data_IF_813001306653
#
_entry.id   IF_813001306653
#
_cell.length_a   1.000
_cell.length_b   1.000
_cell.length_c   1.000
_cell.angle_alpha   90.00
_cell.angle_beta   90.00
_cell.angle_gamma   90.00
#
_symmetry.space_group_name_H-M   'P 1'
#
loop_
_entity.id
_entity.type
_entity.pdbx_description
1 polymer ?
#
# COMPACT_ATOMS: atom_id res chain seq x y z
N UNK A 1 -31.63 7.12 25.77
CA UNK A 1 -30.18 8.16 25.65
C UNK A 1 -29.44 7.31 25.84
N UNK A 2 -28.21 7.25 25.11
CA UNK A 2 -26.82 7.23 25.51
C UNK A 2 -26.28 7.97 26.75
N UNK A 3 -25.92 7.33 27.93
CA UNK A 3 -25.15 7.99 28.60
C UNK A 3 -24.07 9.12 28.57
N UNK A 4 -24.19 9.87 28.91
CA UNK A 4 -23.25 11.34 28.82
C UNK A 4 -21.85 11.05 29.59
N UNK A 5 -21.04 12.27 29.98
CA UNK A 5 -19.93 12.39 30.74
C UNK A 5 -20.72 13.34 31.72
N UNK A 6 -21.60 14.18 31.53
CA UNK A 6 -22.40 14.27 32.92
C UNK A 6 -23.44 13.73 33.64
N UNK A 7 -23.56 12.36 33.19
CA UNK A 7 -24.38 11.49 33.75
C UNK A 7 -23.52 10.68 34.92
N UNK A 8 -22.41 10.20 33.85
CA UNK A 8 -21.20 9.76 35.07
C UNK A 8 -20.57 10.51 36.23
N UNK A 9 -20.95 11.55 35.83
CA UNK A 9 -20.30 13.17 36.61
C UNK A 9 -21.21 12.93 38.33
N UNK A 10 -22.70 12.91 37.54
CA UNK A 10 -23.55 12.87 38.78
C UNK A 10 -23.92 11.88 39.29
N UNK A 11 -23.33 10.42 38.81
CA UNK A 11 -23.44 8.84 39.57
C UNK A 11 -22.36 8.83 40.26
N UNK A 12 -21.17 9.25 39.85
CA UNK A 12 -20.09 9.16 40.94
C UNK A 12 -20.04 9.96 41.98
N UNK A 13 -21.02 11.11 41.86
CA UNK A 13 -20.86 12.36 42.96
C UNK A 13 -19.68 13.05 42.90
N UNK A 14 -18.59 13.34 41.93
CA UNK A 14 -18.03 14.26 40.90
C UNK A 14 -17.96 14.80 40.30
N UNK A 15 -17.32 16.31 40.02
CA UNK A 15 -17.50 17.33 39.19
C UNK A 15 -17.32 16.58 37.28
N UNK A 16 -17.59 16.94 36.47
CA UNK A 16 -17.29 16.25 34.95
C UNK A 16 -15.38 16.99 34.79
N UNK A 17 -15.28 17.44 35.56
CA UNK A 17 -13.79 17.61 35.25
C UNK A 17 -12.40 16.35 35.99
N UNK A 18 -13.47 15.97 37.27
CA UNK A 18 -12.63 14.77 37.63
C UNK A 18 -12.94 13.61 36.66
N UNK A 19 -14.51 13.75 35.85
CA UNK A 19 -14.48 11.87 35.46
C UNK A 19 -13.48 12.78 33.99
N UNK A 20 -13.26 13.65 33.59
CA UNK A 20 -12.59 13.78 32.03
C UNK A 20 -11.02 13.77 33.04
N UNK A 21 -10.77 14.15 33.93
CA UNK A 21 -9.47 13.14 34.29
C UNK A 21 -8.80 12.41 34.19
N UNK A 22 -10.26 11.24 34.64
CA UNK A 22 -10.20 9.41 35.22
C UNK A 22 -9.87 9.29 33.60
N UNK A 23 -10.52 9.94 32.53
CA UNK A 23 -10.49 8.81 31.17
C UNK A 23 -9.27 9.10 30.58
N UNK A 24 -8.55 10.33 31.18
CA UNK A 24 -7.24 11.23 30.61
C UNK A 24 -5.87 10.33 31.37
N UNK A 25 -6.24 9.18 32.28
CA UNK A 25 -5.42 8.88 33.24
C UNK A 25 -4.30 9.80 33.78
N UNK A 26 -4.85 10.91 33.95
CA UNK A 26 -4.28 11.98 34.65
C UNK A 26 -3.82 11.44 36.38
N UNK A 27 -2.64 11.75 36.62
CA UNK A 27 -2.25 11.35 38.15
C UNK A 27 -2.85 12.25 39.10
N UNK A 28 -3.60 13.43 38.90
CA UNK A 28 -4.13 14.72 39.90
C UNK A 28 -5.45 14.32 39.61
N UNK A 29 -6.14 12.85 40.53
CA UNK A 29 -7.06 12.26 40.88
C UNK A 29 -7.15 11.63 42.20
N UNK A 30 -7.44 11.57 43.49
CA UNK A 30 -7.48 11.05 44.29
C UNK A 30 -8.33 9.85 44.35
N UNK A 31 -7.78 8.56 44.88
CA UNK A 31 -7.83 7.50 44.79
C UNK A 31 -9.45 6.74 45.04
N UNK A 32 -10.03 7.53 46.01
CA UNK A 32 -11.51 7.47 46.03
C UNK A 32 -12.54 7.76 45.24
N UNK A 33 -11.84 9.19 44.62
CA UNK A 33 -12.20 9.66 43.21
C UNK A 33 -12.21 8.40 42.25
N UNK A 34 -10.77 7.85 42.11
CA UNK A 34 -10.91 6.91 40.10
C UNK A 34 -12.09 5.60 40.65
N UNK A 35 -12.23 5.10 42.11
CA UNK A 35 -12.99 4.18 41.97
C UNK A 35 -14.26 4.20 41.75
N UNK A 36 -15.05 5.64 42.34
CA UNK A 36 -16.43 5.95 42.31
C UNK A 36 -16.60 5.72 40.36
N UNK A 37 -15.74 6.57 39.86
CA UNK A 37 -15.35 7.15 38.57
C UNK A 37 -15.51 5.89 37.42
N UNK A 38 -15.19 4.67 38.14
CA UNK A 38 -15.17 3.42 37.62
C UNK A 38 -16.28 2.91 37.72
N UNK A 39 -16.93 2.38 38.75
CA UNK A 39 -18.06 1.97 39.20
C UNK A 39 -19.17 2.59 38.59
N UNK A 40 -19.59 3.92 38.04
CA UNK A 40 -20.59 4.66 37.59
C UNK A 40 -19.94 4.70 36.18
N UNK A 41 -19.18 4.72 35.41
CA UNK A 41 -18.83 3.89 34.12
C UNK A 41 -19.29 2.34 33.63
N UNK A 42 -18.87 1.68 34.38
CA UNK A 42 -19.85 -0.04 34.75
C UNK A 42 -20.85 0.29 34.60
N UNK A 43 -21.78 1.06 35.64
CA UNK A 43 -23.28 0.46 36.25
C UNK A 43 -23.70 1.52 35.26
N UNK A 44 -23.60 2.62 34.13
CA UNK A 44 -24.33 3.24 33.32
C UNK A 44 -23.55 2.89 31.70
N UNK A 45 -22.65 1.54 31.67
CA UNK A 45 -22.35 1.22 30.62
C UNK A 45 -21.34 2.57 29.40
N UNK A 46 -20.92 3.61 29.74
CA UNK A 46 -20.47 4.75 28.94
C UNK A 46 -19.55 4.29 28.86
N UNK A 47 -19.60 4.20 27.89
CA UNK A 47 -18.85 4.67 26.71
C UNK A 47 -18.17 6.49 26.26
N UNK A 48 -16.38 6.59 26.70
CA UNK A 48 -16.17 7.76 26.09
C UNK A 48 -16.08 8.04 24.72
N UNK A 49 -17.02 9.13 24.60
CA UNK A 49 -17.26 9.47 23.09
C UNK A 49 -15.57 10.53 22.57
N UNK A 50 -15.18 9.33 21.67
CA UNK A 50 -13.98 10.12 20.93
C UNK A 50 -14.46 11.36 20.22
N UNK A 51 -15.24 11.86 19.65
CA UNK A 51 -15.90 13.15 19.48
C UNK A 51 -15.62 14.21 20.92
N UNK A 52 -16.22 13.65 21.82
CA UNK A 52 -15.97 14.72 22.75
C UNK A 52 -14.45 14.77 23.91
N UNK A 53 -13.74 13.40 22.89
CA UNK A 53 -12.24 13.69 23.81
C UNK A 53 -11.51 14.14 22.58
N UNK A 54 -11.79 14.39 21.41
CA UNK A 54 -10.96 15.01 20.03
C UNK A 54 -11.52 16.61 20.44
N UNK A 55 -12.76 16.96 20.47
CA UNK A 55 -13.19 18.32 20.84
C UNK A 55 -12.19 18.99 21.52
N UNK A 56 -11.97 18.32 22.83
CA UNK A 56 -10.74 18.77 23.87
C UNK A 56 -9.52 18.97 23.60
N UNK A 57 -9.04 18.28 22.41
CA UNK A 57 -7.47 18.46 22.51
C UNK A 57 -7.11 18.70 21.22
N UNK A 58 -8.21 18.88 20.12
CA UNK A 58 -8.36 19.16 18.78
C UNK A 58 -7.92 18.25 17.69
N UNK A 59 -7.47 16.85 18.39
CA UNK A 59 -7.53 16.10 17.40
C UNK A 59 -9.08 14.77 17.33
N UNK A 60 -8.99 15.04 15.67
CA UNK A 60 -10.00 13.91 14.69
C UNK A 60 -9.83 12.25 15.39
N UNK A 61 -8.65 12.17 15.56
CA UNK A 61 -8.25 11.02 15.92
C UNK A 61 -8.54 9.59 14.39
N UNK A 62 -8.32 10.39 13.42
CA UNK A 62 -8.65 10.06 12.06
C UNK A 62 -7.54 10.09 11.09
N UNK A 63 -7.14 9.20 10.40
CA UNK A 63 -6.20 9.51 9.55
C UNK A 63 -7.46 9.01 8.10
N UNK A 64 -7.00 10.03 6.93
CA UNK A 64 -7.13 9.98 5.59
C UNK A 64 -6.40 9.05 4.84
N UNK A 65 -6.94 7.93 4.03
CA UNK A 65 -6.29 6.79 3.08
C UNK A 65 -6.95 7.95 1.28
N UNK A 66 -6.09 8.67 1.11
CA UNK A 66 -6.32 9.13 -0.26
C UNK A 66 -6.25 8.35 -1.48
N UNK A 67 -7.64 8.63 -2.30
CA UNK A 67 -7.66 7.46 -3.39
C UNK A 67 -8.26 8.40 -4.17
N UNK A 68 -7.66 7.82 -5.70
CA UNK A 68 -7.98 8.21 -7.16
C UNK A 68 -9.65 7.84 -7.68
N UNK A 69 -10.56 8.74 -8.08
CA UNK A 69 -11.90 8.27 -7.78
C UNK A 69 -12.19 7.99 -9.23
N UNK A 70 -11.24 8.88 -10.62
CA UNK A 70 -11.08 8.33 -11.85
C UNK A 70 -11.26 6.34 -11.95
N UNK A 71 -10.41 5.57 -11.09
CA UNK A 71 -10.08 4.51 -11.44
C UNK A 71 -10.37 3.59 -10.45
N UNK A 72 -11.85 3.00 -11.12
CA UNK A 72 -12.80 2.18 -10.24
C UNK A 72 -11.87 1.09 -10.13
N UNK A 73 -10.97 0.32 -10.80
CA UNK A 73 -10.38 -0.97 -10.76
C UNK A 73 -9.14 -0.70 -9.40
N UNK A 74 -9.03 0.22 -8.85
CA UNK A 74 -8.40 0.56 -7.89
C UNK A 74 -9.04 -0.78 -6.48
N UNK A 75 -10.64 -0.67 -6.66
CA UNK A 75 -11.09 -1.41 -5.92
C UNK A 75 -11.08 -3.09 -6.45
N UNK A 76 -11.41 -3.12 -7.51
CA UNK A 76 -10.79 -4.14 -8.28
C UNK A 76 -9.50 -4.89 -7.82
N UNK A 77 -8.73 -4.44 -7.31
CA UNK A 77 -7.35 -4.66 -7.04
C UNK A 77 -6.82 -5.04 -5.31
N UNK A 78 -6.37 -6.59 -5.47
CA UNK A 78 -6.04 -7.12 -3.93
C UNK A 78 -5.29 -6.19 -3.29
N UNK A 79 -4.48 -5.63 -4.34
CA UNK A 79 -3.00 -4.87 -3.24
C UNK A 79 -3.96 -3.91 -2.63
N UNK A 80 -5.06 -3.11 -2.97
CA UNK A 80 -5.45 -1.71 -2.12
C UNK A 80 -6.34 -2.52 -0.82
N UNK A 81 -7.45 -3.54 -1.18
CA UNK A 81 -7.44 -4.15 -0.06
C UNK A 81 -6.44 -4.38 1.07
N UNK A 82 -5.58 -4.81 0.78
CA UNK A 82 -4.31 -5.45 2.06
C UNK A 82 -3.76 -4.10 2.23
N UNK A 83 -3.40 -3.37 1.51
CA UNK A 83 -2.59 -1.76 2.06
C UNK A 83 -4.01 -1.20 3.33
N UNK A 84 -5.10 -1.23 2.60
CA UNK A 84 -6.08 -0.56 3.57
C UNK A 84 -6.26 -1.10 4.87
N UNK A 85 -6.07 -2.71 5.35
CA UNK A 85 -5.68 -3.68 6.04
C UNK A 85 -5.10 -3.53 6.47
N UNK A 86 -3.89 -3.37 6.64
CA UNK A 86 -2.79 -3.35 7.11
C UNK A 86 -2.64 -1.69 7.70
N UNK A 87 -3.38 -0.93 6.69
CA UNK A 87 -3.03 0.64 7.48
C UNK A 87 -4.70 0.54 8.87
N UNK A 88 -5.80 -0.13 8.51
CA UNK A 88 -6.61 0.18 9.61
C UNK A 88 -6.30 -0.62 10.68
N UNK A 89 -5.50 -1.88 10.73
CA UNK A 89 -5.41 -2.62 11.42
C UNK A 89 -3.78 -2.08 12.91
N UNK A 90 -2.87 -0.73 11.82
CA UNK A 90 -1.97 -0.63 13.05
C UNK A 90 -2.42 0.69 13.46
N UNK A 91 -3.67 1.84 12.67
CA UNK A 91 -3.80 2.72 13.36
C UNK A 91 -5.30 2.31 14.42
N UNK A 92 -5.74 1.60 14.51
CA UNK A 92 -6.28 0.96 15.65
C UNK A 92 -6.15 0.35 16.74
N UNK A 93 -4.81 -0.10 16.35
CA UNK A 93 -4.03 -0.23 18.24
C UNK A 93 -3.58 1.28 18.81
N UNK A 94 -3.34 2.12 17.85
CA UNK A 94 -3.27 3.36 18.32
C UNK A 94 -4.26 4.52 18.60
N UNK A 95 -5.59 3.64 18.39
CA UNK A 95 -6.38 4.55 18.97
C UNK A 95 -7.70 5.29 17.30
N UNK A 96 -6.44 5.56 16.24
CA UNK A 96 -6.96 6.07 15.05
C UNK A 96 -8.04 5.57 14.37
N UNK A 97 -8.88 5.65 13.69
CA UNK A 97 -9.72 5.36 12.42
C UNK A 97 -8.91 5.97 11.25
N UNK A 98 -9.48 4.49 9.83
CA UNK A 98 -9.33 5.28 8.97
C UNK A 98 -10.88 5.59 7.79
N UNK A 99 -10.13 6.75 7.39
CA UNK A 99 -11.45 7.56 6.58
C UNK A 99 -10.92 7.39 5.29
N UNK A 100 -11.54 6.73 4.32
CA UNK A 100 -11.13 6.96 2.54
C UNK A 100 -11.56 8.67 2.20
N UNK A 101 -10.71 8.70 1.30
CA UNK A 101 -10.86 10.15 0.77
C UNK A 101 -10.86 9.97 -1.03
N UNK A 102 -11.88 9.92 -1.15
CA UNK A 102 -11.53 10.29 -3.19
C UNK A 102 -11.39 11.99 -3.73
N UNK A 103 -10.26 11.31 -4.14
CA UNK A 103 -9.99 12.92 -4.78
C UNK A 103 -10.17 12.17 -6.37
N UNK A 104 -10.45 13.69 -7.18
CA UNK A 104 -9.87 13.61 -8.72
C UNK A 104 -8.34 13.93 -8.67
N UNK A 105 -8.22 13.25 -9.58
CA UNK A 105 -6.44 14.02 -9.89
C UNK A 105 -6.54 15.17 -10.38
N UNK A 106 -7.23 16.06 -10.51
CA UNK A 106 -7.25 17.17 -11.16
C UNK A 106 -8.05 18.08 -10.17
N UNK A 107 -8.66 17.68 -9.17
CA UNK A 107 -9.91 18.18 -8.14
C UNK A 107 -9.64 17.48 -6.39
N UNK A 108 -8.48 18.49 -5.95
CA UNK A 108 -8.26 18.15 -4.49
C UNK A 108 -9.79 19.31 -3.52
N UNK A 109 -10.90 19.50 -4.01
CA UNK A 109 -11.45 20.08 -3.16
C UNK A 109 -12.09 19.09 -2.33
N UNK A 110 -11.96 18.07 -2.23
CA UNK A 110 -12.49 17.44 -1.14
C UNK A 110 -11.31 17.36 -0.01
N UNK A 111 -10.62 16.95 -0.07
CA UNK A 111 -8.86 17.16 0.30
C UNK A 111 -8.59 18.47 1.30
N UNK A 112 -9.07 19.37 0.76
CA UNK A 112 -8.91 20.63 1.27
C UNK A 112 -10.21 20.95 2.55
N UNK A 113 -11.30 20.36 2.03
CA UNK A 113 -12.36 20.53 3.26
C UNK A 113 -12.40 19.61 4.11
N UNK A 114 -11.71 18.73 3.62
CA UNK A 114 -12.09 17.03 5.26
C UNK A 114 -10.39 18.15 6.05
N UNK A 115 -9.41 18.59 5.29
CA UNK A 115 -8.10 19.29 6.03
C UNK A 115 -8.83 20.15 6.47
N UNK A 116 -9.44 21.37 6.26
CA UNK A 116 -9.76 22.73 7.30
C UNK A 116 -10.71 22.73 7.87
N UNK A 117 -11.51 21.86 7.95
CA UNK A 117 -12.60 21.41 8.86
C UNK A 117 -11.91 20.61 9.86
N UNK A 118 -10.65 20.37 10.02
CA UNK A 118 -10.06 19.45 11.18
C UNK A 118 -10.82 18.23 10.92
N UNK A 119 -11.26 17.05 10.35
CA UNK A 119 -12.06 15.81 10.20
C UNK A 119 -10.73 14.80 10.19
N UNK A 120 -10.21 15.36 10.12
CA UNK A 120 -8.60 14.18 9.94
C UNK A 120 -7.13 14.69 10.54
N UNK A 121 -6.21 14.00 11.35
CA UNK A 121 -4.93 14.08 11.90
C UNK A 121 -4.03 14.21 11.07
N UNK A 122 -4.15 13.10 9.80
CA UNK A 122 -2.96 12.70 9.07
C UNK A 122 -3.15 12.33 7.94
N UNK A 123 -2.79 12.14 6.73
CA UNK A 123 -2.84 11.88 5.86
C UNK A 123 -2.00 10.19 5.09
N UNK A 124 -2.20 9.76 4.26
CA UNK A 124 -1.72 8.28 3.70
C UNK A 124 -2.24 8.68 2.69
N UNK A 125 -1.49 8.51 1.46
CA UNK A 125 -1.76 8.76 0.00
C UNK A 125 -0.50 7.77 -1.29
N UNK A 126 -1.26 7.23 -1.90
CA UNK A 126 -0.61 6.49 -2.85
C UNK A 126 0.11 7.46 -3.68
N UNK A 127 1.40 7.20 -3.78
CA UNK A 127 2.59 7.73 -5.19
C UNK A 127 2.34 8.21 -6.18
N UNK A 128 1.03 8.11 -6.97
CA UNK A 128 0.51 8.20 -8.34
C UNK A 128 -0.55 9.20 -7.88
N UNK A 129 -0.81 9.40 -6.66
CA UNK A 129 -1.50 10.70 -6.37
C UNK A 129 -0.82 11.91 -5.63
N UNK A 130 0.68 11.89 -5.56
CA UNK A 130 1.30 12.32 -4.86
C UNK A 130 1.76 13.30 -5.89
N UNK A 131 1.20 14.44 -6.33
CA UNK A 131 1.30 15.03 -7.45
C UNK A 131 1.08 16.63 -6.69
N UNK A 132 1.86 18.05 -7.46
CA UNK A 132 2.26 18.72 -7.21
C UNK A 132 0.88 19.79 -6.15
N UNK A 133 -0.56 19.44 -6.60
CA UNK A 133 -1.39 20.09 -5.68
C UNK A 133 -2.14 19.50 -4.81
N UNK A 134 -2.20 18.23 -4.41
CA UNK A 134 -2.41 17.28 -3.19
C UNK A 134 -0.83 17.48 -2.09
N UNK A 135 0.29 17.56 -2.46
CA UNK A 135 1.49 18.17 -1.87
C UNK A 135 1.40 19.72 -1.49
N UNK A 136 0.76 20.43 -2.38
CA UNK A 136 0.69 22.07 -2.10
C UNK A 136 -0.35 22.33 -1.17
N UNK A 137 -1.70 21.16 -1.04
CA UNK A 137 -2.49 21.52 0.10
C UNK A 137 -2.13 20.84 1.37
N UNK A 138 -1.07 19.67 1.87
CA UNK A 138 -0.76 19.11 2.40
C UNK A 138 0.45 19.84 3.45
N UNK A 139 1.11 20.16 2.58
CA UNK A 139 2.40 21.81 3.03
C UNK A 139 1.46 22.71 3.95
N UNK A 140 0.79 23.66 3.01
CA UNK A 140 0.24 24.36 3.42
C UNK A 140 -0.82 24.28 4.95
N UNK A 141 -1.05 23.42 4.70
CA UNK A 141 -2.26 22.73 5.64
C UNK A 141 -1.09 22.12 6.87
N UNK A 142 -0.47 21.73 6.99
CA UNK A 142 0.74 21.58 7.91
C UNK A 142 0.46 20.11 8.95
N UNK A 143 -0.19 19.15 7.96
CA UNK A 143 -0.97 17.78 8.33
C UNK A 143 -0.04 17.25 7.96
N UNK A 144 0.47 16.47 8.73
CA UNK A 144 1.41 15.00 8.59
C UNK A 144 0.71 14.00 7.16
N UNK A 145 1.82 13.72 6.40
CA UNK A 145 1.42 12.70 5.77
C UNK A 145 2.24 11.76 5.52
N UNK A 146 1.94 10.49 4.98
CA UNK A 146 3.24 9.36 4.25
C UNK A 146 2.69 9.27 3.19
N UNK A 147 3.90 8.60 2.41
CA UNK A 147 2.70 8.37 0.78
C UNK A 147 3.37 7.28 1.01
N UNK A 148 2.68 5.92 0.62
CA UNK A 148 2.92 5.11 -0.05
C UNK A 148 3.69 4.68 -1.35
N UNK A 149 4.44 4.14 -1.57
CA UNK A 149 5.48 4.00 -2.90
C UNK A 149 6.34 5.17 -2.66
N UNK A 150 7.34 4.90 -3.66
CA UNK A 150 9.01 5.83 -3.63
C UNK A 150 8.24 7.52 -4.14
N UNK A 151 9.04 8.21 -3.28
CA UNK A 151 8.77 9.56 -3.67
C UNK A 151 9.88 10.25 -3.88
N UNK A 152 10.42 11.38 -5.09
CA UNK A 152 11.34 12.32 -5.22
C UNK A 152 11.14 13.52 -4.53
N UNK A 153 9.93 13.56 -3.49
CA UNK A 153 10.32 14.86 -2.31
C UNK A 153 11.06 14.73 -1.90
N UNK A 154 12.13 15.24 -1.43
CA UNK A 154 13.10 15.03 -0.71
C UNK A 154 12.80 15.39 0.62
N UNK A 155 11.75 16.01 0.97
CA UNK A 155 11.18 16.52 2.23
C UNK A 155 9.71 15.39 2.97
N UNK A 156 9.46 14.40 1.79
CA UNK A 156 8.37 13.74 1.72
C UNK A 156 8.97 12.46 3.11
N UNK A 157 8.11 12.37 3.80
CA UNK A 157 7.93 10.46 4.23
C UNK A 157 7.28 9.71 3.80
N UNK A 158 8.21 9.10 3.18
CA UNK A 158 7.71 7.46 2.51
C UNK A 158 7.88 6.10 2.85
N UNK A 159 7.00 4.94 2.73
CA UNK A 159 7.32 4.01 2.50
C UNK A 159 7.17 2.92 1.12
N UNK A 160 8.25 2.23 0.48
CA UNK A 160 7.66 1.51 -0.63
C UNK A 160 8.89 -0.25 -0.18
N UNK A 161 8.65 -0.75 -1.25
CA UNK A 161 9.36 -1.75 -1.64
C UNK A 161 10.69 -1.52 -2.24
N UNK A 162 11.76 -2.43 -2.15
CA UNK A 162 12.81 -2.36 -3.22
C UNK A 162 12.52 -2.58 -4.64
N UNK A 163 11.72 -1.91 -5.03
CA UNK A 163 11.35 -1.94 -6.74
C UNK A 163 12.50 -2.68 -7.41
N UNK A 164 13.58 -1.95 -7.16
CA UNK A 164 15.05 -2.61 -7.89
C UNK A 164 15.43 -4.00 -7.91
N UNK A 165 15.73 -4.23 -6.25
CA UNK A 165 15.98 -5.09 -6.07
C UNK A 165 14.69 -6.55 -6.26
N UNK A 166 13.56 -5.78 -6.19
CA UNK A 166 12.16 -7.01 -6.81
C UNK A 166 13.04 -7.41 -8.60
N UNK A 167 12.99 -6.56 -9.07
CA UNK A 167 13.26 -6.65 -10.81
C UNK A 167 14.39 -7.47 -10.63
N UNK A 168 16.00 -7.46 -9.91
CA UNK A 168 16.88 -8.12 -9.65
C UNK A 168 16.22 -9.62 -9.32
N UNK A 169 16.13 -9.69 -8.52
CA UNK A 169 15.67 -11.42 -7.59
C UNK A 169 14.33 -11.87 -8.50
N UNK A 170 13.59 -11.40 -9.13
CA UNK A 170 12.64 -11.87 -10.23
C UNK A 170 13.41 -12.81 -12.01
N UNK A 171 14.36 -11.51 -12.02
CA UNK A 171 15.52 -11.89 -13.29
C UNK A 171 16.87 -12.92 -13.35
N UNK A 172 17.34 -12.77 -11.69
CA UNK A 172 17.97 -13.68 -11.54
C UNK A 172 17.58 -15.15 -10.77
N UNK A 173 16.12 -15.28 -10.47
CA UNK A 173 15.73 -16.65 -10.17
C UNK A 173 15.51 -16.86 -12.03
N UNK A 174 14.97 -16.70 -12.82
CA UNK A 174 14.83 -17.23 -14.21
C UNK A 174 16.51 -17.73 -14.50
N UNK A 175 17.53 -16.95 -14.52
CA UNK A 175 18.89 -17.23 -14.77
C UNK A 175 19.04 -18.12 -14.30
N UNK A 176 18.72 -18.49 -12.62
CA UNK A 176 19.39 -19.75 -12.10
C UNK A 176 18.43 -21.00 -12.52
N UNK A 177 17.70 -21.12 -13.28
CA UNK A 177 16.40 -21.66 -13.98
C UNK A 177 17.41 -21.91 -15.07
N UNK A 178 18.04 -21.37 -15.89
CA UNK A 178 18.84 -21.65 -17.25
C UNK A 178 18.15 -20.85 -18.27
N UNK A 179 17.55 -19.60 -17.87
CA UNK A 179 16.73 -19.04 -18.88
C UNK A 179 18.52 -17.78 -19.29
N UNK A 180 18.58 -17.92 -20.71
CA UNK A 180 19.39 -17.02 -21.17
C UNK A 180 18.98 -15.97 -21.90
N UNK A 181 17.35 -15.92 -22.91
CA UNK A 181 16.54 -14.79 -23.01
C UNK A 181 15.45 -15.03 -22.38
N UNK A 182 15.59 -13.53 -21.57
CA UNK A 182 14.53 -13.04 -21.07
C UNK A 182 14.27 -11.75 -21.38
N UNK A 183 12.72 -11.82 -21.55
CA UNK A 183 11.85 -10.54 -21.36
C UNK A 183 11.24 -9.69 -20.36
N UNK A 184 10.73 -8.73 -20.96
CA UNK A 184 10.40 -7.56 -19.79
C UNK A 184 8.69 -7.56 -20.37
N UNK A 185 7.70 -7.64 -19.50
CA UNK A 185 6.12 -7.21 -20.11
C UNK A 185 5.90 -6.22 -18.81
N UNK A 186 5.24 -4.72 -19.75
CA UNK A 186 4.77 -3.97 -18.80
C UNK A 186 3.51 -3.56 -19.52
N UNK A 187 2.52 -2.67 -18.44
CA UNK A 187 1.62 -1.77 -19.47
C UNK A 187 2.19 0.00 -19.52
N UNK A 188 3.33 -0.12 -18.72
CA UNK A 188 3.70 1.45 -18.50
C UNK A 188 5.23 1.85 -18.03
N UNK A 189 5.75 2.35 -18.25
CA UNK A 189 7.60 2.52 -17.49
C UNK A 189 6.85 3.92 -17.21
N UNK A 190 5.71 4.59 -17.24
CA UNK A 190 5.65 6.08 -16.72
C UNK A 190 5.47 5.84 -15.16
N UNK A 191 5.23 4.48 -14.75
CA UNK A 191 4.95 4.30 -12.97
C UNK A 191 6.50 3.96 -12.63
N UNK A 192 6.52 4.34 -11.61
CA UNK A 192 7.90 4.71 -10.60
C UNK A 192 8.16 2.73 -10.43
N UNK A 193 7.50 2.03 -10.12
CA UNK A 193 7.49 0.61 -9.69
C UNK A 193 7.84 0.37 -11.04
N UNK A 194 7.25 0.65 -12.14
CA UNK A 194 7.58 -0.54 -13.56
C UNK A 194 8.94 0.07 -14.06
N UNK A 195 9.32 0.73 -13.78
CA UNK A 195 10.47 1.52 -14.21
C UNK A 195 11.51 0.49 -13.26
N UNK A 196 11.24 0.95 -12.19
CA UNK A 196 12.30 0.49 -11.07
C UNK A 196 12.69 -1.20 -11.14
N UNK A 197 11.53 -1.67 -11.43
CA UNK A 197 11.75 -3.51 -11.81
C UNK A 197 12.25 -3.85 -12.75
N UNK A 198 12.06 -2.58 -13.75
CA UNK A 198 13.01 -2.52 -15.72
C UNK A 198 14.15 -2.59 -15.29
N UNK A 199 14.93 -1.66 -14.10
CA UNK A 199 16.26 -1.20 -14.40
C UNK A 199 16.91 -2.41 -13.32
N UNK A 200 16.29 -3.09 -12.25
CA UNK A 200 16.69 -3.97 -11.70
C UNK A 200 16.69 -5.50 -13.01
N UNK A 201 15.76 -5.31 -13.88
CA UNK A 201 16.10 -6.25 -14.69
C UNK A 201 17.23 -6.45 -15.39
N UNK A 202 17.47 -4.92 -16.20
CA UNK A 202 18.19 -4.97 -17.16
C UNK A 202 20.02 -4.98 -16.14
N UNK A 203 19.75 -4.54 -14.69
CA UNK A 203 21.29 -4.38 -14.19
C UNK A 203 21.56 -6.13 -13.82
N UNK A 204 20.63 -6.68 -13.37
CA UNK A 204 20.92 -8.19 -13.64
C UNK A 204 21.05 -8.88 -14.86
N UNK A 205 20.84 -8.61 -15.93
CA UNK A 205 21.43 -9.02 -17.17
C UNK A 205 22.34 -8.86 -17.37
N UNK A 206 23.17 -7.64 -17.48
CA UNK A 206 24.10 -6.68 -17.72
C UNK A 206 25.29 -7.70 -16.68
N UNK A 207 24.90 -7.93 -15.56
CA UNK A 207 25.69 -8.70 -14.33
C UNK A 207 26.45 -10.04 -14.87
N UNK A 208 25.26 -10.48 -15.08
CA UNK A 208 25.14 -12.10 -15.94
C UNK A 208 25.89 -11.78 -17.40
N UNK A 209 26.60 -10.91 -17.91
CA UNK A 209 27.06 -10.55 -19.12
C UNK A 209 25.89 -11.05 -20.54
N UNK A 210 24.65 -10.88 -20.10
CA UNK A 210 23.43 -10.80 -21.07
C UNK A 210 23.13 -9.40 -21.35
N UNK A 211 22.60 -9.32 -22.74
CA UNK A 211 21.94 -7.82 -23.28
C UNK A 211 20.48 -8.11 -23.21
N UNK A 212 19.51 -7.58 -23.51
CA UNK A 212 18.05 -7.16 -23.78
C UNK A 212 18.06 -8.29 -24.80
N UNK A 213 17.19 -8.95 -25.38
CA UNK A 213 17.04 -9.54 -25.99
C UNK A 213 15.96 -8.77 -27.40
N UNK A 214 15.68 -8.75 -28.62
CA UNK A 214 15.34 -8.06 -29.66
C UNK A 214 13.42 -8.03 -29.49
N UNK A 215 13.06 -9.19 -28.58
CA UNK A 215 11.58 -9.67 -28.03
C UNK A 215 11.60 -8.40 -26.90
N UNK A 216 12.52 -7.97 -26.27
CA UNK A 216 13.16 -7.15 -25.17
C UNK A 216 11.76 -6.85 -24.21
N UNK A 217 11.80 -5.65 -24.06
CA UNK A 217 10.57 -4.98 -23.33
C UNK A 217 9.23 -4.40 -24.05
N UNK A 218 8.43 -5.02 -23.44
CA UNK A 218 7.20 -4.91 -24.34
C UNK A 218 6.48 -3.87 -23.62
N UNK A 219 6.01 -2.82 -24.11
CA UNK A 219 5.58 -1.41 -22.79
C UNK A 219 3.74 -1.99 -24.27
N UNK A 220 2.71 -0.52 -22.89
CA UNK A 220 1.40 -0.81 -23.64
C UNK A 220 0.71 -1.99 -23.64
N UNK A 221 0.71 -2.93 -22.89
CA UNK A 221 0.45 -4.14 -22.35
C UNK A 221 -1.34 -3.93 -21.40
N UNK A 222 -1.98 -2.87 -21.92
CA UNK A 222 -3.58 -2.30 -20.89
C UNK A 222 -4.24 -3.09 -20.60
N UNK A 223 -4.70 -3.91 -21.93
CA UNK A 223 -5.89 -5.08 -22.23
C UNK A 223 -5.16 -6.43 -22.35
N UNK A 224 -6.44 -7.30 -22.09
CA UNK A 224 -5.94 -8.87 -22.63
C UNK A 224 -6.02 -8.72 -24.27
N UNK A 225 -6.77 -7.64 -25.39
CA UNK A 225 -6.41 -7.93 -26.26
C UNK A 225 -4.84 -7.64 -26.59
N UNK A 226 -4.45 -6.42 -26.05
CA UNK A 226 -2.87 -5.77 -26.27
C UNK A 226 -2.06 -6.89 -26.46
N UNK A 227 -2.33 -7.82 -24.96
CA UNK A 227 -1.18 -8.95 -24.57
C UNK A 227 -1.63 -10.01 -25.55
N UNK A 228 -2.46 -10.28 -26.34
CA UNK A 228 -2.99 -11.44 -27.27
C UNK A 228 -2.41 -10.34 -28.46
N UNK A 229 -2.38 -9.54 -28.92
CA UNK A 229 -1.93 -9.32 -30.31
C UNK A 229 -0.10 -9.49 -30.02
N UNK A 230 0.42 -8.61 -28.60
CA UNK A 230 1.98 -8.81 -28.51
C UNK A 230 2.09 -10.50 -29.17
N UNK A 231 1.67 -11.04 -27.91
CA UNK A 231 1.76 -12.81 -28.29
C UNK A 231 1.86 -13.16 -29.85
N UNK A 232 0.74 -12.23 -30.43
CA UNK A 232 0.87 -12.77 -32.22
C UNK A 232 1.97 -12.79 -33.14
N UNK A 233 2.12 -11.20 -32.69
CA UNK A 233 3.32 -10.77 -32.95
C UNK A 233 4.45 -11.10 -33.28
N UNK A 234 4.85 -11.65 -32.01
CA UNK A 234 5.81 -12.68 -31.64
C UNK A 234 6.06 -13.78 -31.37
N UNK A 235 5.22 -14.50 -32.34
CA UNK A 235 4.93 -16.25 -31.83
C UNK A 235 5.92 -17.29 -31.88
N UNK A 236 6.94 -16.99 -33.20
CA UNK A 236 7.99 -16.99 -33.67
C UNK A 236 9.26 -17.42 -33.32
N UNK A 237 9.28 -15.85 -32.48
CA UNK A 237 11.08 -15.51 -31.71
C UNK A 237 10.21 -15.17 -29.95
N UNK A 238 9.52 -16.23 -29.73
CA UNK A 238 9.02 -15.85 -28.21
C UNK A 238 10.35 -16.03 -27.47
N UNK A 239 10.73 -14.99 -26.26
CA UNK A 239 12.09 -15.80 -25.30
C UNK A 239 11.34 -16.82 -24.54
N UNK A 240 12.57 -17.12 -24.04
CA UNK A 240 12.63 -18.92 -23.21
C UNK A 240 11.73 -18.23 -21.55
N UNK A 241 12.16 -16.82 -21.31
CA UNK A 241 11.15 -16.42 -20.24
C UNK A 241 10.99 -15.23 -19.88
N UNK A 242 10.19 -14.61 -19.20
CA UNK A 242 9.61 -13.65 -18.68
C UNK A 242 9.76 -12.82 -17.89
N UNK A 243 9.77 -12.08 -17.33
CA UNK A 243 9.37 -11.08 -16.32
C UNK A 243 8.13 -10.01 -16.47
N UNK A 244 7.24 -10.17 -16.07
CA UNK A 244 6.05 -9.32 -16.06
C UNK A 244 5.87 -8.41 -14.82
N UNK A 245 5.44 -7.41 -15.29
CA UNK A 245 5.83 -5.95 -13.96
C UNK A 245 4.61 -6.45 -13.13
N UNK A 246 3.51 -7.19 -13.24
CA UNK A 246 2.71 -7.57 -11.94
C UNK A 246 2.02 -8.78 -13.10
N UNK A 247 1.03 -9.23 -11.44
CA UNK A 247 0.15 -10.12 -11.68
C UNK A 247 -0.54 -10.62 -12.85
N UNK A 248 -1.77 -9.45 -12.77
CA UNK A 248 -2.12 -9.24 -14.01
C UNK A 248 -1.85 -9.64 -15.69
N UNK A 249 -1.08 -8.96 -16.06
CA UNK A 249 -0.56 -9.13 -17.11
C UNK A 249 0.32 -10.11 -17.01
N UNK A 250 0.64 -10.60 -15.78
CA UNK A 250 1.56 -12.75 -16.23
C UNK A 250 0.42 -13.34 -16.45
N UNK A 251 -0.38 -13.38 -15.73
CA UNK A 251 -2.01 -14.22 -16.25
C UNK A 251 -2.68 -14.04 -17.27
N UNK A 252 -2.83 -13.08 -18.30
CA UNK A 252 -3.54 -12.78 -19.37
C UNK A 252 -2.27 -13.21 -20.65
N UNK A 253 -1.24 -13.27 -20.14
CA UNK A 253 -0.06 -13.64 -21.38
C UNK A 253 -0.08 -15.41 -20.97
N UNK A 254 0.27 -15.96 -19.92
CA UNK A 254 0.30 -17.59 -19.46
C UNK A 254 -0.74 -17.82 -20.38
N UNK A 255 -1.73 -17.27 -20.20
CA UNK A 255 -3.40 -17.35 -20.71
C UNK A 255 -3.35 -17.81 -22.48
N UNK A 256 -2.71 -16.64 -22.80
CA UNK A 256 -2.20 -16.33 -24.13
C UNK A 256 -1.66 -17.59 -25.13
N UNK A 257 -0.90 -17.62 -24.20
CA UNK A 257 0.47 -18.86 -24.64
C UNK A 257 -0.06 -20.19 -24.55
N UNK A 258 -0.68 -20.59 -23.48
CA UNK A 258 -1.56 -21.70 -23.38
C UNK A 258 -2.80 -22.05 -23.97
N UNK A 259 -3.10 -21.12 -24.80
CA UNK A 259 -4.13 -21.35 -26.18
C UNK A 259 -3.43 -21.46 -27.33
N UNK A 260 -2.33 -21.09 -27.69
CA UNK A 260 -1.40 -21.32 -28.67
C UNK A 260 -0.92 -22.82 -28.62
N UNK A 261 -1.04 -23.39 -27.63
CA UNK A 261 -0.35 -24.47 -27.27
C UNK A 261 1.27 -24.57 -26.63
N UNK A 262 1.53 -23.41 -26.16
CA UNK A 262 2.74 -22.92 -25.51
C UNK A 262 2.63 -23.52 -24.29
N UNK A 263 3.90 -24.18 -23.97
CA UNK A 263 3.85 -24.79 -22.58
C UNK A 263 4.59 -24.42 -21.44
N UNK A 264 3.80 -24.05 -20.40
CA UNK A 264 4.41 -23.19 -19.09
C UNK A 264 5.00 -24.16 -18.09
N UNK A 265 6.07 -24.01 -17.16
CA UNK A 265 7.48 -23.44 -17.74
C UNK A 265 8.31 -24.24 -18.80
N UNK A 266 8.11 -25.47 -20.10
CA UNK A 266 8.97 -26.10 -20.35
C UNK A 266 8.96 -25.31 -21.59
N UNK A 267 8.38 -24.61 -22.57
CA UNK A 267 8.81 -23.95 -23.74
C UNK A 267 9.04 -22.33 -23.27
N UNK A 268 8.21 -21.88 -22.06
CA UNK A 268 8.15 -20.75 -22.12
C UNK A 268 8.25 -20.27 -20.27
N UNK A 269 8.89 -19.87 -19.73
CA UNK A 269 8.97 -19.81 -18.38
C UNK A 269 8.03 -18.09 -17.93
N UNK A 270 7.95 -17.90 -16.73
CA UNK A 270 7.00 -16.31 -16.27
C UNK A 270 7.22 -16.47 -14.93
N UNK A 271 7.67 -15.53 -14.78
CA UNK A 271 7.86 -14.73 -13.48
C UNK A 271 6.99 -13.45 -13.31
N UNK A 272 6.58 -13.11 -12.17
CA UNK A 272 5.68 -11.37 -11.74
C UNK A 272 5.83 -11.29 -10.71
N UNK A 273 5.15 -10.17 -10.08
CA UNK A 273 5.27 -9.31 -8.77
C UNK A 273 3.51 -9.76 -8.54
N UNK A 274 4.01 -9.47 -6.66
CA UNK A 274 2.82 -9.73 -5.98
C UNK A 274 1.98 -10.93 -5.89
N UNK A 275 1.91 -11.28 -5.14
CA UNK A 275 1.28 -12.87 -4.39
C UNK A 275 -0.20 -12.72 -4.28
N UNK A 276 -0.62 -12.32 -5.63
CA UNK A 276 -2.23 -12.15 -5.60
C UNK A 276 -3.00 -13.21 -5.55
N UNK A 277 -4.20 -13.21 -5.72
CA UNK A 277 -5.11 -14.42 -6.06
C UNK A 277 -4.76 -15.23 -7.33
N UNK A 278 -4.66 -14.02 -8.06
CA UNK A 278 -3.94 -14.72 -10.06
C UNK A 278 -2.75 -15.48 -9.80
N UNK A 279 -1.92 -15.25 -9.35
CA UNK A 279 -0.88 -15.64 -8.95
C UNK A 279 -0.94 -17.09 -8.35
N UNK A 280 -2.14 -17.48 -7.48
CA UNK A 280 -2.21 -18.58 -6.91
C UNK A 280 -2.95 -19.58 -7.59
N UNK A 281 -4.28 -19.18 -8.50
CA UNK A 281 -5.60 -19.80 -9.05
C UNK A 281 -5.29 -19.93 -10.22
N UNK A 282 -3.45 -19.34 -10.88
CA UNK A 282 -3.31 -19.63 -12.45
C UNK A 282 -2.95 -20.83 -12.57
N UNK A 283 -2.98 -21.94 -13.94
CA UNK A 283 -2.30 -23.32 -14.13
C UNK A 283 -1.11 -22.78 -14.97
N UNK A 284 -0.18 -23.04 -14.95
CA UNK A 284 0.45 -23.30 -13.77
C UNK A 284 0.48 -22.20 -13.00
N UNK A 285 0.50 -22.74 -11.06
CA UNK A 285 0.51 -21.49 -10.36
C UNK A 285 1.96 -20.71 -10.75
N UNK A 286 1.82 -19.30 -10.81
CA UNK A 286 2.48 -18.17 -10.90
C UNK A 286 3.93 -18.06 -9.83
N UNK A 287 5.02 -18.36 -10.20
CA UNK A 287 6.91 -17.84 -9.27
C UNK A 287 5.93 -16.04 -9.97
N UNK A 288 6.78 -15.63 -8.34
CA UNK A 288 6.34 -14.37 -7.93
C UNK A 288 7.35 -13.86 -6.95
N UNK A 289 7.90 -12.49 -7.19
CA UNK A 289 8.13 -12.14 -6.23
C UNK A 289 7.15 -11.30 -5.31
N UNK A 290 7.53 -11.56 -3.95
CA UNK A 290 6.23 -11.52 -3.13
C UNK A 290 6.76 -10.12 -2.72
N UNK A 291 5.48 -9.60 -2.54
CA UNK A 291 5.12 -7.80 -2.09
C UNK A 291 4.48 -8.14 -1.07
N UNK A 292 5.11 -7.87 0.38
CA UNK A 292 4.33 -7.73 1.38
C UNK A 292 3.59 -6.37 1.96
N UNK A 293 2.12 -6.15 0.88
CA UNK A 293 1.46 -4.90 0.73
C UNK A 293 0.71 -4.83 2.53
N UNK A 294 0.44 -5.70 3.42
CA UNK A 294 -0.14 -5.99 4.55
C UNK A 294 1.25 -4.83 5.53
N UNK A 295 2.16 -5.71 5.25
CA UNK A 295 3.44 -4.71 6.21
C UNK A 295 3.42 -3.16 5.75
N UNK A 296 3.52 -3.20 4.41
CA UNK A 296 3.79 -1.74 3.81
C UNK A 296 2.40 -0.92 4.68
N UNK A 297 1.51 -1.25 4.33
CA UNK A 297 0.23 -0.16 5.25
C UNK A 297 0.71 -0.28 6.62
N UNK A 298 0.92 -1.24 7.55
CA UNK A 298 1.39 -1.41 8.71
C UNK A 298 2.36 -0.38 9.21
N UNK A 299 3.36 -0.34 7.83
CA UNK A 299 4.82 0.84 8.00
C UNK A 299 4.30 1.85 7.69
N UNK A 300 3.29 2.38 7.11
CA UNK A 300 2.91 3.69 6.58
C UNK A 300 2.48 4.25 7.75
N UNK A 301 1.08 3.62 8.26
CA UNK A 301 0.31 3.64 9.75
C UNK A 301 1.62 4.08 10.76
N UNK A 302 2.54 3.22 10.74
CA UNK A 302 3.57 3.43 11.78
C UNK A 302 4.68 5.21 11.96
N UNK A 303 4.78 5.38 10.42
CA UNK A 303 5.24 6.20 10.03
C UNK A 303 4.77 7.25 10.53
N UNK A 304 3.81 7.59 10.38
CA UNK A 304 2.41 8.77 10.53
C UNK A 304 2.58 8.95 11.83
N UNK A 305 2.01 8.09 12.19
CA UNK A 305 1.76 8.39 14.13
C UNK A 305 3.17 8.44 14.33
N UNK A 306 4.17 8.51 14.17
CA UNK A 306 5.64 9.06 14.71
C UNK A 306 5.30 10.82 14.26
N UNK A 307 5.32 11.21 13.26
CA UNK A 307 5.20 12.22 12.89
C UNK A 307 3.74 12.92 13.51
N UNK A 308 2.99 12.72 13.44
CA UNK A 308 1.84 13.21 14.77
C UNK A 308 2.41 13.18 15.93
N UNK A 309 2.82 11.94 16.70
CA UNK A 309 3.47 12.33 18.39
C UNK A 309 4.42 13.20 17.81
N UNK A 310 5.46 13.38 17.30
CA UNK A 310 6.55 14.80 16.98
C UNK A 310 5.88 15.77 16.82
N UNK A 311 4.88 16.20 16.21
CA UNK A 311 4.50 17.34 16.05
C UNK A 311 4.39 17.99 14.41
N UNK A 312 5.83 17.36 14.09
CA UNK A 312 6.46 17.88 13.17
C UNK A 312 6.75 17.27 11.87
N UNK A 313 6.70 16.97 10.60
CA UNK A 313 7.03 16.46 9.45
C UNK A 313 8.52 15.91 9.26
N UNK A 314 9.17 15.30 9.48
CA UNK A 314 10.81 14.98 9.47
C UNK A 314 11.17 14.07 7.92
N UNK A 315 11.89 13.95 7.13
CA UNK A 315 11.71 13.28 6.05
C UNK A 315 12.25 11.98 6.68
N UNK A 316 11.61 11.31 6.30
CA UNK A 316 11.89 9.75 6.62
C UNK A 316 11.45 8.61 5.59
N UNK A 317 12.59 7.64 5.24
CA UNK A 317 11.88 6.82 4.22
C UNK A 317 12.39 5.24 4.29
N UNK A 318 11.46 4.32 4.50
CA UNK A 318 11.17 3.01 4.56
C UNK A 318 11.47 1.93 3.27
N UNK A 319 12.31 1.37 3.05
CA UNK A 319 12.31 0.02 1.89
C UNK A 319 12.08 -1.22 2.54
N UNK A 320 10.54 -1.84 2.28
CA UNK A 320 10.55 -3.28 2.49
C UNK A 320 11.28 -4.13 2.16
N UNK A 321 11.85 -5.51 2.69
CA UNK A 321 12.59 -6.50 1.95
C UNK A 321 11.35 -7.36 0.70
N UNK A 322 12.08 -8.03 -0.26
CA UNK A 322 11.55 -8.71 -1.13
C UNK A 322 11.98 -10.36 -0.47
N UNK A 323 11.08 -11.35 -1.31
CA UNK A 323 11.37 -12.58 -1.46
C UNK A 323 10.33 -13.16 -2.70
N UNK A 324 11.35 -14.63 -3.15
CA UNK A 324 10.42 -14.84 -4.61
C UNK A 324 9.77 -16.00 -3.67
N UNK A 325 8.41 -16.35 -4.20
CA UNK A 325 7.89 -17.56 -3.96
C UNK A 325 7.98 -18.43 -5.66
N UNK A 326 8.47 -19.26 -5.43
CA UNK A 326 8.44 -20.65 -6.34
C UNK A 326 6.88 -21.44 -6.34
N UNK A 327 6.98 -20.93 -7.73
CA UNK A 327 5.24 -21.66 -8.33
C UNK A 327 5.78 -22.65 -9.66
N UNK A 328 4.76 -23.09 -10.02
CA UNK A 328 4.63 -23.50 -11.73
C UNK A 328 5.39 -23.22 -12.83
N UNK A 329 5.30 -22.13 -12.63
CA UNK A 329 5.31 -21.30 -14.31
C UNK A 329 6.72 -20.74 -14.48
N UNK A 330 7.88 -21.35 -13.89
CA UNK A 330 9.18 -21.51 -13.68
C UNK A 330 9.52 -22.96 -13.44
N UNK A 331 10.93 -23.37 -13.98
CA UNK A 331 11.52 -24.69 -13.92
C UNK A 331 12.03 -24.31 -12.19
N UNK A 332 11.86 -25.23 -11.70
CA UNK A 332 12.81 -25.80 -10.70
C UNK A 332 14.54 -25.88 -10.48
N UNK A 333 14.53 -25.10 -9.46
CA UNK A 333 16.17 -24.55 -9.55
C UNK A 333 16.84 -26.76 -9.62
N UNK A 334 18.05 -26.93 -10.03
CA UNK A 334 18.84 -27.96 -9.86
C UNK A 334 19.29 -28.15 -9.03
#
# INVERSE_FOLDING_TARGET
MKPTIRDVAKYAGVSVATVSRYLNNSPLIAPQSVERVRQAIEALNYQPSMMARGLLHGNSYTVALVVDDSNVETYGNDYFLRIQYGLEHALAREGYYLMICHIGSKNVSTLESIVNENRIDGVVLLSELANAQVLEVLWKSKIPFVIGGRSSVEQAVWVDIDNIEAGRCATAWLLETGASEIGFLTNSFEKVFAAERYAGYKSCLEAAGLSEPACGAAKGLLTPADIAAYVEAHRDRLCRAYVASDSAIAFHFMRELTKRGVRIPDDVQVAAFDDSVLASVSEPAMTVVKIDVVSLGMAAARMLIQQLRAGEQRPEHLLLPVSIIERGSTKMRE
#
